data_IF_776199180451
#
_entry.id   IF_776199180451
#
_cell.length_a   1.000
_cell.length_b   1.000
_cell.length_c   1.000
_cell.angle_alpha   90.00
_cell.angle_beta   90.00
_cell.angle_gamma   90.00
#
_symmetry.space_group_name_H-M   'P 1'
#
loop_
_entity.id
_entity.type
_entity.pdbx_description
1 polymer ?
#
# COMPACT_ATOMS: atom_id res chain seq x y z
N UNK A 1 -4.77 -40.28 26.98
CA UNK A 1 -5.94 -39.57 26.83
C UNK A 1 -5.52 -38.02 25.62
N UNK A 2 -6.25 -38.25 24.53
CA UNK A 2 -5.69 -37.96 23.62
C UNK A 2 -7.03 -36.87 23.43
N UNK A 3 -6.70 -35.28 23.66
CA UNK A 3 -7.54 -34.10 23.51
C UNK A 3 -7.81 -33.61 22.13
N UNK A 4 -8.89 -34.40 21.62
CA UNK A 4 -10.06 -33.71 20.53
C UNK A 4 -9.83 -32.56 20.87
N UNK A 5 -9.32 -31.42 20.12
CA UNK A 5 -9.25 -30.02 20.08
C UNK A 5 -10.68 -29.96 18.83
N UNK A 6 -11.69 -29.91 19.35
CA UNK A 6 -13.24 -29.74 18.44
C UNK A 6 -12.93 -28.32 17.83
N UNK A 7 -12.46 -28.46 16.18
CA UNK A 7 -12.10 -27.00 15.68
C UNK A 7 -13.26 -26.05 16.41
N UNK A 8 -13.02 -25.05 16.40
CA UNK A 8 -13.96 -23.78 17.30
C UNK A 8 -14.59 -23.53 15.43
N UNK A 9 -15.97 -23.46 15.32
CA UNK A 9 -16.61 -23.15 14.05
C UNK A 9 -16.65 -21.44 13.93
N UNK A 10 -15.14 -20.84 14.35
CA UNK A 10 -14.87 -19.08 13.68
C UNK A 10 -15.32 -19.47 12.35
N UNK A 11 -16.44 -19.18 11.81
CA UNK A 11 -16.24 -18.91 10.12
C UNK A 11 -15.42 -17.55 10.57
N UNK A 12 -14.23 -17.53 9.35
CA UNK A 12 -13.42 -16.36 9.82
C UNK A 12 -13.80 -15.38 8.80
N UNK A 13 -13.13 -13.98 8.98
CA UNK A 13 -13.53 -13.00 8.13
C UNK A 13 -12.89 -12.92 6.70
N UNK A 14 -13.51 -12.41 5.71
CA UNK A 14 -12.79 -11.63 4.71
C UNK A 14 -11.36 -10.94 4.60
N UNK A 15 -10.20 -11.36 4.16
CA UNK A 15 -9.55 -10.19 4.13
C UNK A 15 -8.98 -9.28 3.66
N UNK A 16 -9.99 -8.99 2.71
CA UNK A 16 -10.51 -8.17 1.70
C UNK A 16 -11.22 -7.01 2.76
N UNK A 17 -12.53 -7.52 2.81
CA UNK A 17 -13.51 -6.74 2.90
C UNK A 17 -14.33 -7.04 4.83
N UNK A 18 -13.33 -7.57 5.43
CA UNK A 18 -13.44 -8.34 6.81
C UNK A 18 -14.93 -8.10 6.98
N UNK A 19 -15.93 -9.32 6.27
CA UNK A 19 -16.96 -9.88 6.47
C UNK A 19 -16.87 -10.85 6.71
N UNK A 20 -18.03 -11.46 7.43
CA UNK A 20 -17.55 -13.01 7.58
C UNK A 20 -18.13 -13.98 6.41
N UNK A 21 -16.78 -14.94 6.04
CA UNK A 21 -17.09 -15.55 5.19
C UNK A 21 -18.14 -16.62 5.17
N UNK A 22 -18.70 -17.16 4.51
CA UNK A 22 -19.61 -18.51 3.68
C UNK A 22 -18.71 -19.46 4.11
N UNK A 23 -19.42 -20.47 4.14
CA UNK A 23 -19.65 -22.03 4.14
C UNK A 23 -18.27 -22.45 2.96
N UNK A 24 -17.34 -22.89 3.24
CA UNK A 24 -16.60 -23.28 1.81
C UNK A 24 -15.08 -22.41 1.78
N UNK A 25 -15.88 -21.15 1.63
CA UNK A 25 -14.68 -19.89 1.56
C UNK A 25 -13.76 -19.94 2.45
N UNK A 26 -12.16 -19.86 1.72
CA UNK A 26 -11.44 -19.96 2.74
C UNK A 26 -10.35 -18.38 2.62
N UNK A 27 -10.32 -17.44 3.63
CA UNK A 27 -9.58 -16.19 3.25
C UNK A 27 -10.11 -14.43 2.75
N UNK A 28 -11.02 -15.44 1.57
CA UNK A 28 -11.88 -14.98 0.70
C UNK A 28 -13.23 -14.79 -0.27
N UNK A 29 -14.07 -14.20 0.03
CA UNK A 29 -15.07 -14.38 -1.00
C UNK A 29 -14.81 -14.30 -2.28
N UNK A 30 -15.46 -15.43 -3.25
CA UNK A 30 -15.15 -15.13 -4.84
C UNK A 30 -15.02 -13.64 -5.35
N UNK A 31 -15.80 -12.86 -4.99
CA UNK A 31 -16.20 -11.72 -5.74
C UNK A 31 -15.09 -10.76 -4.86
N UNK A 32 -14.28 -10.98 -3.65
CA UNK A 32 -13.19 -10.25 -3.38
C UNK A 32 -12.10 -10.59 -3.82
N UNK A 33 -12.18 -12.04 -4.05
CA UNK A 33 -10.65 -12.30 -4.62
C UNK A 33 -10.72 -11.68 -5.97
N UNK A 34 -11.41 -11.86 -6.57
CA UNK A 34 -12.25 -11.21 -7.91
C UNK A 34 -11.57 -9.84 -8.51
N UNK A 35 -12.00 -9.35 -7.31
CA UNK A 35 -11.83 -7.74 -7.48
C UNK A 35 -10.05 -7.07 -7.21
N UNK A 36 -9.65 -7.86 -6.35
CA UNK A 36 -7.90 -7.94 -5.32
C UNK A 36 -7.10 -8.03 -7.10
N UNK A 37 -7.12 -9.65 -7.34
CA UNK A 37 -6.27 -10.69 -7.94
C UNK A 37 -7.09 -10.90 -9.33
N UNK A 38 -8.13 -10.07 -9.55
CA UNK A 38 -8.49 -10.71 -10.88
C UNK A 38 -9.33 -12.11 -11.04
N UNK A 39 -8.74 -13.23 -10.33
CA UNK A 39 -9.55 -14.30 -9.99
C UNK A 39 -10.40 -14.62 -8.94
N UNK A 40 -11.70 -15.60 -9.14
CA UNK A 40 -12.63 -16.15 -8.14
C UNK A 40 -12.07 -16.99 -7.21
N UNK A 41 -11.06 -17.34 -7.28
CA UNK A 41 -10.29 -18.43 -6.40
C UNK A 41 -9.24 -17.69 -6.15
N UNK A 42 -8.41 -17.11 -4.53
CA UNK A 42 -7.43 -16.51 -4.68
C UNK A 42 -6.47 -17.41 -4.94
N UNK A 43 -5.09 -16.73 -5.42
CA UNK A 43 -4.16 -17.17 -5.50
C UNK A 43 -3.40 -17.94 -4.79
N UNK A 44 -2.22 -18.53 -4.50
CA UNK A 44 -1.44 -19.19 -3.42
C UNK A 44 -0.50 -18.57 -2.81
N UNK A 45 -0.17 -17.93 -1.75
CA UNK A 45 1.04 -18.12 -1.53
C UNK A 45 2.07 -18.30 -0.52
N UNK A 46 3.37 -19.18 -2.20
CA UNK A 46 3.53 -20.29 -1.45
C UNK A 46 4.39 -20.61 -0.68
N UNK A 47 4.96 -19.39 0.49
CA UNK A 47 6.35 -19.35 1.02
C UNK A 47 5.46 -19.14 2.59
N UNK A 48 6.56 -18.84 3.33
CA UNK A 48 6.44 -18.90 4.57
C UNK A 48 7.87 -17.70 4.85
N UNK A 49 7.40 -16.68 5.90
CA UNK A 49 7.84 -15.18 6.17
C UNK A 49 9.74 -15.91 6.32
N UNK A 50 10.14 -17.08 6.47
CA UNK A 50 11.56 -17.22 6.64
C UNK A 50 12.10 -17.01 5.52
N UNK A 51 11.25 -17.82 4.54
CA UNK A 51 12.24 -18.14 3.29
C UNK A 51 12.32 -16.33 2.53
N UNK A 52 11.58 -15.60 3.18
CA UNK A 52 11.69 -14.25 2.11
C UNK A 52 12.31 -13.66 2.05
N UNK A 53 13.30 -13.61 3.69
CA UNK A 53 14.37 -12.73 4.00
C UNK A 53 15.50 -12.96 2.91
N UNK A 54 15.90 -14.37 2.87
CA UNK A 54 16.47 -15.04 1.51
C UNK A 54 16.24 -14.88 0.37
N UNK A 55 14.76 -14.96 -0.26
CA UNK A 55 14.75 -14.63 -1.54
C UNK A 55 14.88 -12.72 -1.67
N UNK A 56 14.34 -12.00 -0.92
CA UNK A 56 14.49 -10.50 -0.97
C UNK A 56 16.01 -10.40 -0.90
N UNK A 57 16.56 -11.33 -0.11
CA UNK A 57 18.33 -10.80 -0.39
C UNK A 57 18.82 -11.19 -1.66
N UNK A 58 18.42 -12.49 -2.42
CA UNK A 58 18.71 -12.93 -4.04
C UNK A 58 18.58 -11.92 -4.92
N UNK A 59 17.18 -11.14 -4.43
CA UNK A 59 16.73 -10.42 -5.62
C UNK A 59 17.08 -8.85 -5.53
N UNK A 60 17.54 -8.33 -3.77
CA UNK A 60 18.17 -7.41 -3.66
C UNK A 60 19.46 -6.83 -4.33
N UNK A 61 20.52 -8.22 -4.05
CA UNK A 61 21.63 -8.61 -4.51
C UNK A 61 21.77 -8.05 -6.14
N UNK A 62 20.80 -8.59 -7.31
CA UNK A 62 20.74 -8.27 -8.59
C UNK A 62 20.22 -6.87 -8.43
N UNK A 63 19.39 -5.86 -8.05
CA UNK A 63 19.45 -4.70 -7.72
C UNK A 63 19.20 -3.68 -6.68
N UNK A 64 20.17 -2.67 -6.83
CA UNK A 64 20.31 -1.99 -6.22
C UNK A 64 19.26 -1.42 -4.49
N UNK A 65 20.14 -1.67 -3.32
CA UNK A 65 19.79 -1.01 -2.13
C UNK A 65 18.42 -0.52 -2.14
N UNK A 66 16.97 -0.81 -1.64
CA UNK A 66 16.17 0.04 -1.55
C UNK A 66 16.12 -0.24 0.36
N UNK A 67 16.70 0.99 0.92
CA UNK A 67 16.89 1.16 2.48
C UNK A 67 15.42 2.03 2.65
N UNK A 68 15.02 0.83 3.44
CA UNK A 68 13.10 1.02 3.83
C UNK A 68 12.95 0.13 4.95
N UNK A 69 12.72 0.49 6.32
CA UNK A 69 12.07 -0.18 7.80
C UNK A 69 11.24 -1.21 7.24
N UNK A 70 10.66 -1.51 6.21
CA UNK A 70 9.74 -2.71 6.07
C UNK A 70 10.51 -3.38 4.24
N UNK A 71 10.76 -4.50 3.93
CA UNK A 71 10.87 -4.90 2.77
C UNK A 71 9.64 -5.41 2.06
N UNK A 72 9.75 -4.70 0.95
CA UNK A 72 8.95 -4.91 -0.13
C UNK A 72 9.54 -5.66 -1.21
N UNK A 73 8.36 -6.77 -1.14
CA UNK A 73 8.49 -7.91 -2.56
C UNK A 73 7.70 -7.63 -3.88
N UNK A 74 8.23 -7.58 -4.87
CA UNK A 74 7.58 -7.67 -6.10
C UNK A 74 6.82 -9.27 -6.50
N UNK A 75 5.54 -9.22 -7.03
CA UNK A 75 5.19 -10.61 -7.02
C UNK A 75 4.19 -9.99 -8.39
N UNK A 76 3.67 -11.84 -8.68
CA UNK A 76 2.78 -11.55 -10.12
C UNK A 76 2.35 -13.33 -9.85
N UNK A 77 0.87 -13.21 -10.65
CA UNK A 77 0.30 -14.64 -10.36
C UNK A 77 0.74 -15.41 -11.44
N UNK A 78 1.56 -16.49 -11.28
CA UNK A 78 1.51 -17.43 -12.41
C UNK A 78 0.64 -18.16 -12.49
N UNK A 79 -0.05 -18.37 -13.65
CA UNK A 79 -1.12 -19.09 -13.82
C UNK A 79 -0.50 -21.11 -14.08
N UNK A 80 -1.53 -21.38 -13.17
CA UNK A 80 -0.41 -23.23 -13.31
C UNK A 80 -1.24 -23.78 -14.59
N UNK A 81 -0.70 -24.76 -14.46
CA UNK A 81 -0.70 -25.82 -15.80
C UNK A 81 -2.65 -26.41 -15.39
N UNK A 82 -2.84 -27.02 -16.66
CA UNK A 82 -4.39 -27.46 -16.13
C UNK A 82 -4.39 -28.01 -14.98
N UNK A 83 -5.47 -27.45 -14.30
CA UNK A 83 -5.96 -28.24 -12.86
C UNK A 83 -5.15 -27.56 -11.66
N UNK A 84 -4.01 -26.70 -11.85
CA UNK A 84 -3.07 -26.25 -10.84
C UNK A 84 -3.49 -25.00 -9.93
N UNK A 85 -3.56 -24.43 -9.14
CA UNK A 85 -4.19 -23.32 -8.59
C UNK A 85 -3.40 -22.60 -9.16
N UNK A 86 -3.72 -20.93 -9.32
CA UNK A 86 -2.85 -20.24 -9.65
C UNK A 86 -1.72 -19.62 -8.34
N UNK A 87 -0.74 -19.15 -8.00
CA UNK A 87 0.13 -18.96 -7.34
C UNK A 87 0.70 -17.51 -7.58
N UNK A 88 1.44 -17.16 -6.27
CA UNK A 88 2.47 -16.24 -6.29
C UNK A 88 3.83 -16.22 -6.98
N UNK A 89 4.22 -16.13 -7.44
CA UNK A 89 5.74 -15.83 -7.82
C UNK A 89 6.55 -14.55 -7.62
N UNK A 90 7.51 -14.51 -6.93
CA UNK A 90 8.41 -13.47 -6.56
C UNK A 90 8.51 -13.02 -8.19
N UNK A 91 9.07 -11.86 -8.21
CA UNK A 91 9.83 -11.11 -9.69
C UNK A 91 10.31 -10.07 -9.09
N UNK A 92 10.93 -9.87 -10.31
CA UNK A 92 11.88 -8.57 -10.08
C UNK A 92 11.03 -7.24 -9.89
N UNK A 93 11.25 -6.12 -10.77
CA UNK A 93 10.94 -4.97 -10.37
C UNK A 93 8.96 -4.70 -11.29
N UNK A 94 8.77 -5.70 -12.17
CA UNK A 94 7.94 -6.06 -13.33
C UNK A 94 6.67 -6.41 -12.43
N UNK A 95 6.46 -6.86 -11.34
CA UNK A 95 5.65 -7.99 -10.62
C UNK A 95 4.15 -6.39 -10.55
N UNK A 96 3.10 -7.47 -10.52
CA UNK A 96 1.95 -6.29 -10.75
C UNK A 96 1.31 -6.12 -9.38
N UNK A 97 1.97 -6.49 -8.31
CA UNK A 97 1.78 -7.00 -6.82
C UNK A 97 2.93 -6.20 -6.27
N UNK A 98 2.92 -5.56 -4.90
CA UNK A 98 3.64 -5.14 -3.77
C UNK A 98 3.40 -6.24 -2.69
N UNK A 99 4.05 -6.91 -1.77
CA UNK A 99 4.35 -7.37 -0.83
C UNK A 99 4.72 -7.14 0.23
N UNK A 100 4.11 -6.83 1.63
CA UNK A 100 4.79 -5.98 2.78
C UNK A 100 4.79 -6.73 4.14
N UNK A 101 5.67 -7.91 4.05
CA UNK A 101 5.27 -8.37 5.50
C UNK A 101 5.71 -8.27 6.42
N UNK A 102 4.96 -8.66 7.52
CA UNK A 102 5.61 -8.35 9.09
C UNK A 102 6.90 -8.22 9.23
N UNK A 103 7.15 -6.98 10.37
CA UNK A 103 8.49 -6.58 10.24
C UNK A 103 8.61 -6.75 12.00
N UNK A 104 10.53 -7.37 12.33
CA UNK A 104 10.31 -7.58 13.61
C UNK A 104 10.48 -6.21 14.60
N UNK A 105 10.26 -4.90 14.27
CA UNK A 105 10.69 -3.77 15.01
C UNK A 105 9.13 -3.74 15.56
N UNK A 106 8.05 -3.85 14.61
CA UNK A 106 6.84 -2.79 14.56
C UNK A 106 5.77 -4.16 14.63
N UNK A 107 5.20 -4.60 15.32
CA UNK A 107 3.79 -5.43 15.59
C UNK A 107 3.19 -5.00 14.53
N UNK A 108 1.54 -5.70 14.16
CA UNK A 108 0.91 -5.90 13.15
C UNK A 108 0.55 -4.66 11.79
N UNK A 109 1.70 -4.21 11.67
CA UNK A 109 2.54 -3.81 10.74
C UNK A 109 1.56 -3.71 9.39
N UNK A 110 1.35 -4.91 8.90
CA UNK A 110 0.41 -4.78 7.66
C UNK A 110 -1.12 -4.69 8.30
N UNK A 111 -1.66 -5.24 9.24
CA UNK A 111 -2.62 -5.02 9.93
C UNK A 111 -2.88 -3.69 9.62
N UNK A 112 -2.31 -3.01 10.24
CA UNK A 112 -2.08 -1.03 10.62
C UNK A 112 -2.56 -0.72 9.26
N UNK A 113 -1.89 -1.11 8.14
CA UNK A 113 -1.83 -0.34 6.87
C UNK A 113 -2.82 -0.45 6.23
N UNK A 114 -3.12 -1.95 6.10
CA UNK A 114 -4.69 -2.59 5.71
C UNK A 114 -5.86 -1.90 6.31
N UNK A 115 -5.98 -1.57 7.60
CA UNK A 115 -6.90 -0.90 8.06
C UNK A 115 -6.93 0.42 8.04
N UNK A 116 -5.83 0.93 7.58
CA UNK A 116 -5.51 2.54 7.35
C UNK A 116 -6.15 2.63 6.32
N UNK A 117 -5.46 2.23 4.93
CA UNK A 117 -6.28 2.14 4.20
C UNK A 117 -7.75 2.07 3.41
N UNK A 118 -8.18 0.74 4.58
CA UNK A 118 -9.87 0.74 4.44
C UNK A 118 -10.36 2.18 5.40
N UNK A 119 -10.08 2.39 6.00
CA UNK A 119 -10.52 3.83 6.93
C UNK A 119 -10.30 4.86 5.81
N UNK A 120 -9.93 4.92 5.10
CA UNK A 120 -9.57 5.91 3.51
C UNK A 120 -10.22 6.14 2.72
N UNK A 121 -10.83 4.59 2.37
CA UNK A 121 -11.74 3.96 1.50
C UNK A 121 -13.14 4.80 1.97
N UNK A 122 -13.50 4.30 3.39
CA UNK A 122 -14.89 4.25 4.46
C UNK A 122 -15.24 6.13 4.13
N UNK A 123 -14.07 6.78 4.82
CA UNK A 123 -14.08 8.78 3.78
C UNK A 123 -13.95 8.91 2.36
N UNK A 124 -14.33 7.83 1.66
CA UNK A 124 -13.85 8.13 -0.09
C UNK A 124 -12.91 8.58 -0.23
N UNK A 125 -11.59 8.83 0.63
CA UNK A 125 -10.71 8.74 -0.34
C UNK A 125 -10.42 7.66 -1.86
N UNK A 126 -10.03 7.66 -2.87
CA UNK A 126 -9.24 6.89 -3.77
C UNK A 126 -8.44 5.96 -3.18
N UNK A 127 -7.96 4.93 -3.35
CA UNK A 127 -7.23 4.34 -2.77
C UNK A 127 -6.64 3.19 -3.93
N UNK A 128 -5.49 2.79 -4.00
CA UNK A 128 -4.94 1.40 -4.51
C UNK A 128 -5.79 0.18 -4.07
N UNK A 129 -5.70 -1.14 -4.85
CA UNK A 129 -6.65 -2.34 -4.53
C UNK A 129 -5.62 -3.04 -3.68
N UNK A 130 -6.09 -3.04 -2.34
CA UNK A 130 -5.03 -3.54 -1.29
C UNK A 130 -5.89 -5.07 -0.75
N UNK A 131 -5.47 -5.60 0.09
CA UNK A 131 -6.04 -6.73 0.83
C UNK A 131 -5.15 -7.13 2.07
N UNK A 132 -5.35 -7.93 3.56
CA UNK A 132 -4.36 -8.88 3.97
C UNK A 132 -4.45 -10.08 3.07
N UNK A 133 -3.15 -10.55 2.97
CA UNK A 133 -3.32 -12.28 2.63
C UNK A 133 -2.10 -13.18 3.43
N UNK A 134 -2.20 -14.48 3.43
CA UNK A 134 -1.38 -15.05 4.38
C UNK A 134 -0.72 -15.93 3.73
N UNK A 135 0.73 -16.24 4.20
CA UNK A 135 1.45 -17.04 4.21
C UNK A 135 1.31 -18.23 4.68
N UNK A 136 1.88 -19.44 4.08
CA UNK A 136 1.56 -20.88 4.49
C UNK A 136 1.67 -21.29 5.52
N UNK A 137 2.07 -20.47 6.63
CA UNK A 137 2.51 -20.73 8.18
C UNK A 137 1.03 -19.85 8.92
N UNK A 138 0.21 -19.13 7.92
CA UNK A 138 -1.17 -18.81 8.93
C UNK A 138 -0.63 -16.78 9.07
N UNK A 139 0.81 -16.37 9.08
CA UNK A 139 1.00 -15.47 9.16
C UNK A 139 0.26 -14.68 8.25
N UNK A 140 -0.04 -13.20 8.55
CA UNK A 140 -0.33 -11.64 7.71
C UNK A 140 0.03 -11.12 6.99
N UNK A 141 0.41 -11.05 6.13
CA UNK A 141 1.45 -9.77 5.36
C UNK A 141 0.22 -8.55 4.44
N UNK A 142 0.34 -7.68 4.33
CA UNK A 142 -0.26 -6.87 3.07
C UNK A 142 0.37 -7.15 1.71
N UNK A 143 -0.50 -7.35 1.41
CA UNK A 143 -0.39 -6.67 -0.34
C UNK A 143 -1.24 -5.47 -1.12
N UNK A 144 -0.31 -5.35 -2.20
CA UNK A 144 -1.45 -4.37 -3.06
C UNK A 144 -1.37 -4.53 -4.33
N UNK A 145 -2.41 -4.17 -4.65
CA UNK A 145 -1.45 -3.93 -6.76
C UNK A 145 -1.63 -2.84 -7.32
N UNK A 146 -0.14 -2.97 -7.79
CA UNK A 146 0.06 -1.72 -8.93
C UNK A 146 -0.49 -1.15 -9.65
N UNK A 147 -0.73 0.12 -9.39
CA UNK A 147 -1.51 1.22 -10.57
C UNK A 147 -0.83 1.61 -11.46
N UNK A 148 0.55 1.33 -11.80
CA UNK A 148 1.44 1.74 -12.42
C UNK A 148 1.59 0.74 -13.54
N UNK A 149 0.82 -1.17 -13.36
CA UNK A 149 1.13 -1.66 -14.34
C UNK A 149 -0.23 -2.33 -14.54
N UNK A 150 -0.37 -2.47 -15.94
CA UNK A 150 -1.60 -3.07 -16.78
C UNK A 150 -1.72 -4.44 -16.03
N UNK A 151 -3.09 -5.16 -16.76
CA UNK A 151 -2.90 -6.48 -16.79
C UNK A 151 -2.16 -7.21 -17.37
N UNK A 152 -1.63 -6.51 -19.25
CA UNK A 152 -0.80 -7.40 -19.56
C UNK A 152 0.72 -6.95 -19.32
N UNK A 153 1.15 -6.67 -18.05
CA UNK A 153 2.02 -6.03 -17.53
C UNK A 153 2.78 -4.98 -17.60
N UNK A 154 2.24 -4.16 -19.22
CA UNK A 154 3.13 -2.85 -19.66
C UNK A 154 2.66 -1.95 -18.42
N UNK A 155 3.75 -1.49 -18.45
CA UNK A 155 4.15 -0.29 -17.47
C UNK A 155 3.84 1.05 -17.79
N UNK A 156 2.86 1.83 -16.75
CA UNK A 156 2.83 3.07 -17.48
C UNK A 156 3.36 4.20 -16.66
N UNK A 157 3.85 5.20 -17.57
CA UNK A 157 4.38 6.56 -17.11
C UNK A 157 3.61 6.81 -15.32
N UNK A 158 4.82 6.85 -14.43
CA UNK A 158 4.29 7.23 -13.59
C UNK A 158 5.68 7.75 -12.44
N UNK A 159 5.53 9.09 -11.71
CA UNK A 159 6.79 9.55 -11.57
C UNK A 159 5.75 10.14 -9.60
N UNK A 160 6.84 10.19 -8.88
CA UNK A 160 6.29 10.49 -7.51
C UNK A 160 6.78 12.03 -6.74
N UNK A 161 6.36 12.67 -6.25
CA UNK A 161 6.91 14.02 -6.29
C UNK A 161 8.06 14.22 -5.62
N UNK A 162 8.81 13.82 -5.12
CA UNK A 162 10.17 13.59 -5.01
C UNK A 162 11.01 13.75 -6.45
N UNK A 163 10.52 12.76 -7.88
CA UNK A 163 11.02 12.97 -8.97
C UNK A 163 10.89 13.85 -9.56
N UNK A 164 9.14 14.31 -9.21
CA UNK A 164 8.84 15.86 -10.23
C UNK A 164 9.63 17.19 -9.66
N UNK A 165 9.87 16.60 -7.96
CA UNK A 165 10.60 18.18 -7.21
C UNK A 165 12.37 18.00 -7.99
N UNK A 166 13.00 17.14 -8.91
CA UNK A 166 14.45 16.68 -9.70
C UNK A 166 15.10 16.44 -7.74
N UNK A 167 14.51 15.49 -7.01
CA UNK A 167 14.78 15.63 -5.45
C UNK A 167 15.42 14.28 -5.58
N UNK A 168 16.83 13.91 -5.11
CA UNK A 168 16.71 12.39 -4.85
C UNK A 168 16.16 11.90 -3.45
N UNK A 169 15.84 10.64 -3.12
CA UNK A 169 15.36 9.68 -2.58
C UNK A 169 15.89 9.72 -1.22
N UNK A 170 16.91 10.10 -0.82
CA UNK A 170 17.45 10.50 0.30
C UNK A 170 16.96 12.11 0.78
N UNK A 171 16.49 13.15 0.12
CA UNK A 171 15.25 13.86 0.27
C UNK A 171 14.03 13.95 0.61
N UNK A 172 13.54 12.96 0.92
CA UNK A 172 12.23 12.23 0.43
C UNK A 172 11.10 13.12 1.27
N UNK A 173 11.75 13.44 3.22
CA UNK A 173 11.11 14.35 3.89
C UNK A 173 11.41 15.63 4.28
N UNK A 174 12.24 15.93 3.26
CA UNK A 174 12.64 17.66 2.46
C UNK A 174 11.66 18.13 1.88
N UNK A 175 10.85 19.19 2.47
CA UNK A 175 9.79 20.00 1.35
C UNK A 175 8.22 20.38 2.25
N UNK A 176 7.47 20.59 1.97
CA UNK A 176 6.03 21.27 2.74
C UNK A 176 5.34 20.45 1.24
N UNK A 177 3.39 19.91 2.24
CA UNK A 177 2.79 19.67 1.23
C UNK A 177 2.04 21.07 0.05
N UNK A 178 2.79 22.47 0.38
CA UNK A 178 2.17 22.94 -0.46
C UNK A 178 3.03 23.22 -1.77
N UNK A 179 4.37 22.65 -1.45
CA UNK A 179 5.45 22.66 -2.90
C UNK A 179 4.84 21.40 -3.60
N UNK A 180 4.19 20.20 -2.84
CA UNK A 180 3.70 19.58 -3.53
C UNK A 180 2.25 20.00 -4.75
N UNK A 181 1.31 20.59 -4.02
CA UNK A 181 -0.11 21.27 -4.43
C UNK A 181 0.45 22.17 -5.78
N UNK A 182 1.71 23.09 -5.55
CA UNK A 182 1.82 23.48 -6.91
C UNK A 182 2.92 22.46 -7.94
N UNK A 183 3.58 21.43 -7.62
CA UNK A 183 3.94 20.56 -8.55
C UNK A 183 2.56 19.84 -9.16
N UNK A 184 1.52 19.37 -8.18
CA UNK A 184 0.10 18.78 -9.07
C UNK A 184 -0.41 20.02 -10.14
N UNK A 185 -0.70 21.11 -9.32
CA UNK A 185 -1.07 22.61 -10.40
C UNK A 185 -0.31 22.63 -11.90
N UNK A 186 1.25 22.52 -11.72
CA UNK A 186 2.00 22.40 -12.84
C UNK A 186 1.92 21.46 -13.93
N UNK A 187 1.67 19.90 -13.41
CA UNK A 187 1.73 18.99 -14.51
C UNK A 187 0.59 18.25 -14.09
N UNK A 188 -0.66 18.27 -13.29
CA UNK A 188 -1.29 17.32 -13.54
C UNK A 188 -2.40 17.78 -14.86
N UNK A 189 -3.40 17.15 -15.57
CA UNK A 189 -3.74 17.38 -16.17
C UNK A 189 -5.49 17.64 -15.98
N UNK A 190 -5.95 17.42 -14.27
CA UNK A 190 -6.87 17.82 -13.88
C UNK A 190 -6.44 18.31 -12.52
N UNK A 191 -5.34 19.84 -12.72
CA UNK A 191 -5.20 20.28 -11.62
C UNK A 191 -6.26 20.15 -10.13
N UNK A 192 -7.45 21.07 -10.69
CA UNK A 192 -8.43 21.27 -9.56
C UNK A 192 -9.18 20.43 -8.89
N UNK A 193 -9.21 19.13 -9.83
CA UNK A 193 -9.45 18.03 -8.86
C UNK A 193 -9.15 16.73 -7.99
N UNK A 194 -7.31 17.23 -8.93
CA UNK A 194 -6.49 16.69 -7.76
C UNK A 194 -5.91 17.01 -6.78
N UNK A 195 -6.08 18.67 -6.99
CA UNK A 195 -5.39 19.48 -5.69
C UNK A 195 -7.30 18.97 -4.88
N UNK A 196 -8.00 18.67 -4.88
CA UNK A 196 -9.09 18.75 -3.65
C UNK A 196 -8.50 16.90 -3.12
N UNK A 197 -8.60 16.27 -4.32
CA UNK A 197 -8.15 14.79 -3.55
C UNK A 197 -6.50 14.79 -2.94
N UNK A 198 -5.74 15.70 -3.16
CA UNK A 198 -4.64 15.61 -2.50
C UNK A 198 -4.84 16.25 -1.50
N UNK A 199 -5.52 17.23 -0.95
CA UNK A 199 -5.65 17.80 0.30
C UNK A 199 -6.35 16.91 1.21
N UNK A 200 -7.37 16.16 0.74
CA UNK A 200 -8.31 15.15 1.62
C UNK A 200 -7.57 14.02 1.81
N UNK A 201 -6.19 13.80 1.36
CA UNK A 201 -4.97 12.22 1.76
C UNK A 201 -4.09 13.12 2.65
N UNK A 202 -3.92 14.66 2.80
CA UNK A 202 -2.93 15.31 3.81
C UNK A 202 -4.22 15.39 5.18
N UNK A 203 -4.68 15.77 5.14
CA UNK A 203 -6.07 15.72 6.22
C UNK A 203 -6.36 14.63 6.80
N UNK A 204 -6.64 13.39 6.18
CA UNK A 204 -6.94 12.37 6.79
C UNK A 204 -5.89 11.42 7.28
N UNK A 205 -4.17 12.03 6.82
CA UNK A 205 -3.03 11.51 7.24
C UNK A 205 -2.90 12.30 8.45
N UNK A 206 -3.25 13.47 8.66
CA UNK A 206 -3.18 14.37 10.08
C UNK A 206 -4.37 14.07 11.04
N UNK A 207 -5.59 13.56 10.48
CA UNK A 207 -6.39 12.87 12.03
C UNK A 207 -5.97 11.52 12.15
N UNK A 208 -5.47 10.76 11.21
CA UNK A 208 -5.50 9.35 11.29
C UNK A 208 -3.85 8.99 12.23
N UNK A 209 -3.25 10.39 12.35
CA UNK A 209 -1.37 10.41 12.86
C UNK A 209 -0.71 9.70 11.84
N UNK A 210 -0.79 9.58 10.45
CA UNK A 210 -0.05 9.16 9.91
C UNK A 210 1.46 9.91 9.28
N UNK A 211 2.28 10.03 9.86
CA UNK A 211 3.61 11.14 9.64
C UNK A 211 4.43 10.40 9.07
N UNK A 212 4.28 9.37 7.99
CA UNK A 212 4.80 8.76 6.78
C UNK A 212 4.86 9.38 5.37
N UNK A 213 3.56 10.37 5.46
CA UNK A 213 3.22 10.89 4.09
C UNK A 213 4.39 11.91 3.08
N UNK A 214 5.11 11.22 2.98
CA UNK A 214 6.56 12.14 2.10
C UNK A 214 6.01 11.98 0.71
N UNK A 215 7.17 13.08 0.30
CA UNK A 215 7.35 12.97 -1.39
C UNK A 215 6.60 11.82 -2.66
N UNK A 216 7.50 10.61 -1.72
CA UNK A 216 7.44 9.94 -2.70
C UNK A 216 6.20 8.62 -2.43
N UNK A 217 4.75 9.47 -1.63
CA UNK A 217 3.85 8.72 -1.11
C UNK A 217 3.01 9.34 -2.05
N UNK A 218 3.43 10.84 -3.14
CA UNK A 218 2.28 11.27 -3.64
C UNK A 218 2.77 10.93 -5.13
N UNK A 219 2.04 10.32 -6.33
CA UNK A 219 2.42 10.41 -7.05
C UNK A 219 1.18 11.34 -8.79
N UNK A 220 2.04 11.67 -9.96
CA UNK A 220 1.09 11.25 -10.94
C UNK A 220 1.36 10.52 -12.28
N UNK A 221 0.43 9.86 -12.43
CA UNK A 221 0.53 8.85 -13.38
C UNK A 221 -0.13 9.09 -14.69
N UNK A 222 -0.37 8.53 -15.72
CA UNK A 222 -0.79 8.72 -16.93
C UNK A 222 -1.92 7.03 -17.59
N UNK A 223 -2.69 7.11 -17.47
CA UNK A 223 -3.24 5.87 -18.24
C UNK A 223 -3.41 6.32 -19.83
N UNK A 224 -3.31 7.55 -20.42
CA UNK A 224 -3.47 7.43 -21.53
C UNK A 224 -2.18 8.99 -22.00
N UNK A 225 -2.36 8.04 -23.28
CA UNK A 225 -0.78 9.27 -23.29
C UNK A 225 -1.10 11.01 -23.09
N UNK A 226 0.06 11.63 -22.39
CA UNK A 226 -0.20 12.82 -22.58
C UNK A 226 -1.07 13.20 -21.23
N UNK A 227 -1.81 12.90 -20.96
CA UNK A 227 -3.21 12.51 -19.69
C UNK A 227 -2.32 12.09 -17.61
N UNK A 228 -1.66 12.76 -17.31
CA UNK A 228 -1.13 13.09 -15.99
C UNK A 228 -2.11 13.63 -14.89
N UNK A 229 -2.26 12.35 -13.87
CA UNK A 229 -3.44 12.89 -12.93
C UNK A 229 -2.95 12.19 -11.48
N UNK A 230 -3.49 12.74 -10.46
CA UNK A 230 -3.44 12.31 -8.72
C UNK A 230 -3.64 10.90 -9.40
N UNK A 231 -2.55 9.77 -8.34
CA UNK A 231 -2.70 8.55 -8.61
C UNK A 231 -3.86 8.35 -6.94
N UNK A 232 -4.64 7.42 -7.45
CA UNK A 232 -4.96 6.52 -5.69
C UNK A 232 -4.41 6.35 -4.47
N UNK A 233 -4.46 6.71 -3.25
CA UNK A 233 -3.38 7.11 -2.07
C UNK A 233 -3.02 5.59 -2.01
N UNK A 234 -1.95 5.34 -1.69
CA UNK A 234 -1.13 4.14 -1.48
C UNK A 234 -0.01 4.68 -0.29
N UNK A 235 -0.05 3.15 0.42
CA UNK A 235 0.99 3.20 1.67
C UNK A 235 0.84 3.96 2.79
N UNK A 236 -0.61 4.32 2.97
CA UNK A 236 -0.86 4.67 4.38
C UNK A 236 -1.16 4.08 5.38
N UNK A 237 -0.49 4.15 6.36
CA UNK A 237 -0.22 3.47 7.64
C UNK A 237 -0.17 4.99 8.88
N UNK A 238 -0.99 4.87 9.88
CA UNK A 238 -1.09 5.25 10.93
C UNK A 238 -0.10 5.39 11.97
N UNK A 239 1.50 5.91 11.45
CA UNK A 239 2.19 6.05 12.34
C UNK A 239 2.41 5.77 14.13
N UNK A 240 2.11 6.70 14.48
CA UNK A 240 1.15 6.98 15.53
C UNK A 240 1.04 5.69 16.29
N UNK A 241 0.33 4.71 15.91
CA UNK A 241 0.20 3.23 16.33
C UNK A 241 1.54 2.63 16.64
N UNK A 242 2.29 2.68 15.97
CA UNK A 242 3.48 2.05 15.59
C UNK A 242 4.94 2.72 16.20
N UNK A 243 5.10 4.17 16.25
CA UNK A 243 5.67 4.73 16.52
C UNK A 243 5.27 5.80 17.79
N UNK A 244 4.45 6.10 18.68
CA UNK A 244 3.86 7.03 19.98
C UNK A 244 4.34 8.03 20.12
N UNK A 245 6.22 7.62 20.60
CA UNK A 245 7.26 8.71 20.77
C UNK A 245 7.65 9.58 19.81
N UNK A 246 6.80 9.31 18.49
CA UNK A 246 7.09 10.05 17.59
C UNK A 246 6.03 11.54 17.72
N UNK A 247 7.14 12.53 17.93
CA UNK A 247 5.93 14.02 18.09
C UNK A 247 5.88 14.82 16.81
N UNK A 248 6.01 14.29 15.48
CA UNK A 248 5.86 14.64 14.54
C UNK A 248 4.00 14.36 14.16
N UNK A 249 3.32 15.21 14.15
CA UNK A 249 2.23 15.13 13.05
C UNK A 249 1.96 14.32 11.68
N UNK A 250 2.93 15.63 10.77
CA UNK A 250 2.99 14.97 9.35
C UNK A 250 4.39 15.06 9.06
N UNK A 251 5.03 14.35 7.93
CA UNK A 251 5.76 13.63 7.35
C UNK A 251 6.45 15.22 7.07
N UNK A 252 6.07 16.32 5.98
CA UNK A 252 6.29 17.56 5.39
C UNK A 252 5.64 18.40 5.75
N UNK A 253 6.54 19.57 5.87
CA UNK A 253 5.75 21.30 7.01
C UNK A 253 4.01 21.15 6.19
N UNK A 254 3.33 21.50 6.93
CA UNK A 254 2.56 22.38 6.49
C UNK A 254 2.42 23.89 7.17
N UNK A 255 2.22 24.99 6.16
CA UNK A 255 2.52 26.50 6.73
C UNK A 255 4.22 26.47 7.87
N UNK A 256 4.54 25.94 7.36
CA UNK A 256 5.95 25.93 8.11
C UNK A 256 6.16 24.85 9.05
N UNK A 257 5.25 24.00 9.36
CA UNK A 257 4.65 23.26 10.80
C UNK A 257 4.76 21.89 10.48
N UNK A 258 5.28 20.90 11.36
CA UNK A 258 5.40 19.45 11.04
C UNK A 258 4.78 19.01 12.55
N UNK A 259 4.68 19.65 13.52
CA UNK A 259 4.12 19.45 15.16
C UNK A 259 2.84 20.54 15.47
N UNK A 260 1.83 20.42 16.25
CA UNK A 260 1.47 21.42 16.73
C UNK A 260 0.04 22.08 15.87
N UNK A 261 0.30 21.06 14.58
CA UNK A 261 -1.15 21.49 13.52
C UNK A 261 -2.42 21.84 13.51
N UNK A 262 -2.75 23.17 13.36
CA UNK A 262 -4.00 23.66 13.43
C UNK A 262 -5.26 23.49 12.36
N UNK A 263 -6.32 23.44 12.44
CA UNK A 263 -6.93 23.73 11.54
C UNK A 263 -6.78 24.82 10.66
N UNK A 264 -6.83 26.16 11.12
CA UNK A 264 -5.89 27.71 10.63
C UNK A 264 -4.84 27.26 9.73
N UNK A 265 -4.22 26.21 10.57
CA UNK A 265 -2.92 25.51 8.93
C UNK A 265 -3.10 25.15 7.62
N UNK A 266 -4.08 24.52 7.76
CA UNK A 266 -4.63 23.85 6.61
C UNK A 266 -5.57 24.79 6.01
N UNK A 267 -6.22 26.30 6.32
CA UNK A 267 -6.83 27.50 5.44
C UNK A 267 -5.94 28.25 5.09
N UNK A 268 -4.53 28.24 5.73
CA UNK A 268 -3.50 29.11 5.08
C UNK A 268 -2.45 28.79 3.88
N UNK A 269 -2.65 27.22 3.94
CA UNK A 269 -1.71 26.39 2.95
C UNK A 269 -2.51 26.48 1.50
#
# INVERSE_FOLDING_TARGET
VSYLIKPRNNMGKCLYCYKKLREGDRDFHPACSQKIFGTKVPPILPYVRNQLADLAEQVIRSQTTLTGVQAKLSLDIHKGERNEPERFTIVGLWGRYILKPQTDLYPYLPELEDLTMHLAEIVRIKVVPHSLIRFQDGELCYITRRIDRRENGTKLPMEDMCQLAERLTEYKYKGSYEQIAKLIQKYSSTPKLDLINFWEQVIFSWITGNADMHLKNFSLYSQSKGNYVLTPAYDMLSTVLVMPEDTEELALTLNGKKSKIKKKDFIIA
#
